data_IF_025785786938
#
_entry.id   IF_025785786938
#
_cell.length_a   1.000
_cell.length_b   1.000
_cell.length_c   1.000
_cell.angle_alpha   90.00
_cell.angle_beta   90.00
_cell.angle_gamma   90.00
#
_symmetry.space_group_name_H-M   'P 1'
#
loop_
_entity.id
_entity.type
_entity.pdbx_description
1 polymer ?
#
# COMPACT_ATOMS: atom_id res chain seq x y z
N UNK A 1 7.33 -5.08 18.62
CA UNK A 1 6.48 -5.62 19.80
C UNK A 1 6.81 -7.12 20.02
N UNK A 2 7.64 -7.98 20.44
CA UNK A 2 8.13 -9.42 20.08
C UNK A 2 6.80 -10.11 20.08
N UNK A 3 6.19 -10.93 19.27
CA UNK A 3 5.35 -12.37 20.12
C UNK A 3 6.27 -13.36 19.36
N UNK A 4 6.62 -13.93 20.40
CA UNK A 4 7.17 -15.26 20.95
C UNK A 4 6.09 -16.39 20.42
N UNK A 5 6.15 -17.12 19.22
CA UNK A 5 5.25 -18.27 18.71
C UNK A 5 5.15 -19.68 20.26
N UNK A 6 4.76 -19.86 20.76
CA UNK A 6 4.29 -21.13 21.53
C UNK A 6 4.63 -22.18 20.66
N UNK A 7 5.60 -23.04 20.32
CA UNK A 7 5.52 -24.22 19.90
C UNK A 7 5.09 -25.09 21.14
N UNK A 8 3.61 -25.96 20.75
CA UNK A 8 3.11 -27.13 21.57
C UNK A 8 3.50 -28.50 20.29
N UNK A 9 3.85 -29.44 21.53
CA UNK A 9 4.19 -30.68 20.84
C UNK A 9 2.88 -31.44 21.30
N UNK A 10 2.20 -32.14 20.97
CA UNK A 10 1.11 -32.75 21.05
C UNK A 10 1.83 -34.22 21.12
N UNK A 11 1.79 -35.07 22.27
CA UNK A 11 1.87 -36.65 22.60
C UNK A 11 0.61 -36.94 22.85
N UNK A 12 -0.31 -37.78 21.80
CA UNK A 12 -1.34 -38.75 22.58
C UNK A 12 -1.14 -39.77 21.35
N UNK A 13 -0.38 -41.04 21.97
CA UNK A 13 -0.56 -42.32 21.33
C UNK A 13 -2.12 -42.89 21.02
N UNK A 14 -2.56 -42.92 19.86
CA UNK A 14 -3.75 -44.03 20.03
C UNK A 14 -3.16 -44.85 18.50
N UNK A 15 -3.43 -46.26 18.69
CA UNK A 15 -3.14 -46.93 17.77
C UNK A 15 -4.38 -47.23 16.90
N UNK A 16 -4.33 -46.37 15.73
CA UNK A 16 -4.57 -46.95 14.46
C UNK A 16 -3.57 -47.39 13.20
N UNK A 17 -4.01 -48.74 13.17
CA UNK A 17 -2.91 -48.85 11.61
C UNK A 17 -1.71 -47.90 10.71
N UNK A 18 -0.66 -47.59 11.18
CA UNK A 18 0.49 -46.72 10.98
C UNK A 18 0.14 -46.63 9.47
N UNK A 19 -0.25 -45.69 8.70
CA UNK A 19 -0.90 -44.96 7.64
C UNK A 19 0.49 -44.65 7.26
N UNK A 20 1.64 -45.12 6.30
CA UNK A 20 2.21 -44.75 6.16
C UNK A 20 2.45 -43.00 5.49
N UNK A 21 2.17 -42.16 6.10
CA UNK A 21 2.04 -40.74 5.95
C UNK A 21 3.27 -40.54 5.00
N UNK A 22 4.47 -41.29 6.18
CA UNK A 22 5.96 -40.40 5.43
C UNK A 22 6.27 -40.87 4.13
N UNK A 23 5.49 -41.66 3.32
CA UNK A 23 5.96 -41.96 1.99
C UNK A 23 4.86 -40.79 0.85
N UNK A 24 4.45 -40.14 1.49
CA UNK A 24 3.83 -38.71 0.63
C UNK A 24 5.22 -37.47 0.90
N UNK A 25 5.74 -36.63 0.08
CA UNK A 25 6.36 -35.92 0.57
C UNK A 25 6.72 -34.50 -0.87
N UNK A 26 7.32 -33.75 -0.42
CA UNK A 26 7.51 -32.74 -1.47
C UNK A 26 9.11 -32.58 -1.91
N UNK A 27 9.35 -31.90 -2.87
CA UNK A 27 11.09 -32.15 -3.56
C UNK A 27 11.80 -31.00 -2.06
N UNK A 28 10.53 -30.00 -2.03
CA UNK A 28 11.58 -28.85 -0.74
C UNK A 28 10.79 -28.86 0.08
N UNK A 29 10.94 -29.25 1.22
CA UNK A 29 10.20 -28.42 2.40
C UNK A 29 10.49 -27.16 2.66
N UNK A 30 11.36 -26.51 2.26
CA UNK A 30 12.32 -24.85 2.43
C UNK A 30 11.91 -24.34 0.69
N UNK A 31 11.63 -23.43 0.44
CA UNK A 31 11.50 -23.10 -0.36
C UNK A 31 12.04 -21.30 -1.15
N UNK A 32 13.19 -20.77 -0.93
CA UNK A 32 13.57 -19.47 -0.26
C UNK A 32 14.25 -19.09 -1.88
N UNK A 33 13.41 -18.02 -2.37
CA UNK A 33 13.13 -17.06 -3.24
C UNK A 33 14.51 -16.16 -3.42
N UNK A 34 14.87 -16.16 -2.52
CA UNK A 34 16.30 -14.95 -2.36
C UNK A 34 16.23 -13.69 -2.61
N UNK A 35 16.57 -13.22 -2.92
CA UNK A 35 16.19 -11.25 -3.58
C UNK A 35 15.04 -11.59 -4.64
N UNK A 36 14.26 -11.07 -4.52
CA UNK A 36 12.89 -10.95 -5.38
C UNK A 36 12.73 -9.43 -6.13
N UNK A 37 12.03 -9.29 -6.49
CA UNK A 37 11.90 -7.53 -7.54
C UNK A 37 10.31 -6.95 -6.91
N UNK A 38 9.90 -6.32 -6.42
CA UNK A 38 8.59 -6.01 -6.33
C UNK A 38 7.81 -5.73 -7.70
N UNK A 39 6.51 -6.16 -7.34
CA UNK A 39 5.41 -5.82 -8.61
C UNK A 39 5.88 -6.92 -9.72
N UNK A 40 7.00 -7.84 -9.99
CA UNK A 40 7.18 -8.57 -10.70
C UNK A 40 6.67 -10.30 -9.82
N UNK A 41 6.54 -11.02 -10.95
CA UNK A 41 5.94 -12.48 -10.81
C UNK A 41 7.16 -13.39 -10.61
N UNK A 42 7.56 -13.64 -9.08
CA UNK A 42 8.50 -14.69 -9.21
C UNK A 42 8.01 -16.19 -8.87
N UNK A 43 9.00 -16.91 -9.24
CA UNK A 43 8.30 -18.29 -9.35
C UNK A 43 9.51 -19.75 -9.03
N UNK A 44 8.88 -20.66 -7.96
CA UNK A 44 9.53 -21.84 -8.03
C UNK A 44 8.71 -22.85 -8.06
N UNK A 45 9.32 -23.82 -8.81
CA UNK A 45 8.44 -25.39 -8.91
C UNK A 45 9.02 -25.99 -8.10
N UNK A 46 8.15 -27.09 -7.73
CA UNK A 46 8.02 -27.79 -6.58
C UNK A 46 7.22 -28.94 -7.20
N UNK A 47 7.84 -30.52 -6.40
CA UNK A 47 7.04 -31.40 -7.14
C UNK A 47 6.57 -32.42 -5.45
N UNK A 48 5.14 -32.52 -5.65
CA UNK A 48 4.95 -33.77 -4.51
C UNK A 48 4.84 -35.06 -5.48
N UNK A 49 5.27 -36.24 -4.34
CA UNK A 49 5.66 -37.06 -4.49
C UNK A 49 4.46 -38.31 -3.98
N UNK A 50 3.77 -39.48 -4.59
CA UNK A 50 3.11 -40.18 -3.92
C UNK A 50 4.02 -41.43 -4.06
N UNK A 51 4.91 -42.04 -2.72
CA UNK A 51 5.31 -43.34 -2.65
C UNK A 51 4.42 -44.39 -2.09
N UNK A 52 3.26 -44.21 -2.12
CA UNK A 52 2.33 -45.30 -2.17
C UNK A 52 1.98 -46.51 -3.10
N UNK A 53 1.42 -47.94 -2.96
CA UNK A 53 0.63 -48.31 -3.62
C UNK A 53 -0.41 -47.99 -4.34
N UNK A 54 -1.13 -46.79 -4.11
CA UNK A 54 -2.42 -46.47 -4.15
C UNK A 54 -2.34 -44.93 -4.77
N UNK A 55 -2.99 -44.58 -5.13
CA UNK A 55 -3.28 -42.75 -5.60
C UNK A 55 -3.77 -42.55 -4.35
N UNK A 56 -3.38 -41.26 -4.38
CA UNK A 56 -3.87 -39.82 -3.39
C UNK A 56 -4.65 -39.08 -3.99
N UNK A 57 -5.65 -38.35 -3.36
CA UNK A 57 -6.35 -36.88 -3.58
C UNK A 57 -5.70 -35.74 -2.94
N UNK A 58 -5.16 -35.14 -3.84
CA UNK A 58 -4.95 -33.57 -2.89
C UNK A 58 -6.26 -32.67 -3.00
N UNK A 59 -6.89 -32.48 -1.72
CA UNK A 59 -8.00 -31.94 -1.84
C UNK A 59 -8.24 -30.06 -1.68
N UNK A 60 -6.81 -29.63 -1.12
CA UNK A 60 -6.52 -28.04 -1.86
C UNK A 60 -5.05 -27.70 -0.98
N UNK A 61 -4.55 -26.71 -1.70
CA UNK A 61 -3.36 -26.01 -1.13
C UNK A 61 -3.49 -24.66 -0.97
N UNK A 62 -2.82 -24.25 0.62
CA UNK A 62 -3.45 -22.56 0.87
C UNK A 62 -2.69 -22.25 1.29
N UNK A 63 -1.87 -20.38 1.18
CA UNK A 63 -1.28 -19.95 2.03
C UNK A 63 -2.39 -18.78 3.25
N UNK A 64 -1.31 -18.72 3.75
CA UNK A 64 -2.23 -17.93 4.71
C UNK A 64 -2.38 -16.17 4.59
N UNK A 65 -1.72 -15.78 3.96
CA UNK A 65 -1.61 -14.63 3.08
C UNK A 65 -1.45 -14.48 1.77
N UNK A 66 -1.69 -12.99 0.71
CA UNK A 66 -2.12 -13.64 -0.50
C UNK A 66 -0.99 -13.30 -1.06
N UNK A 67 0.42 -13.16 -0.94
CA UNK A 67 1.71 -12.38 -1.51
C UNK A 67 2.13 -14.22 -2.37
N UNK A 68 2.13 -14.96 -1.21
CA UNK A 68 2.36 -16.52 -1.49
C UNK A 68 1.12 -17.09 -2.37
N UNK A 69 1.70 -17.83 -3.54
CA UNK A 69 -0.34 -18.42 -3.92
C UNK A 69 0.67 -19.64 -4.92
N UNK A 70 -0.29 -20.43 -5.14
CA UNK A 70 0.30 -21.97 -5.90
C UNK A 70 -0.69 -21.96 -6.86
N UNK A 71 -0.42 -22.83 -8.08
CA UNK A 71 -1.07 -23.14 -9.38
C UNK A 71 -1.52 -24.46 -8.61
N UNK A 72 -1.13 -25.23 -7.94
CA UNK A 72 -1.72 -26.47 -7.21
C UNK A 72 -3.05 -26.47 -7.00
N UNK A 73 -4.06 -26.89 -8.03
CA UNK A 73 -5.68 -27.28 -8.33
C UNK A 73 -5.67 -28.51 -7.08
N UNK A 74 -7.04 -28.79 -6.83
CA UNK A 74 -7.10 -30.21 -6.27
C UNK A 74 -7.19 -31.34 -7.62
N UNK A 75 -6.16 -32.04 -7.53
CA UNK A 75 -5.70 -33.70 -8.44
C UNK A 75 -5.63 -34.78 -7.80
N UNK A 76 -5.55 -35.71 -8.18
CA UNK A 76 -4.96 -36.97 -8.07
C UNK A 76 -3.55 -37.47 -7.96
N UNK A 77 -2.86 -38.01 -7.60
CA UNK A 77 -1.80 -38.53 -7.94
C UNK A 77 -1.72 -39.29 -7.58
N UNK A 78 -0.98 -40.58 -9.23
CA UNK A 78 -1.41 -42.23 -9.31
C UNK A 78 -0.79 -42.45 -8.34
N UNK A 79 -0.27 -43.72 -7.38
CA UNK A 79 0.25 -44.31 -6.57
C UNK A 79 1.52 -44.62 -7.41
N UNK A 80 3.03 -44.42 -6.33
CA UNK A 80 4.21 -44.12 -6.74
C UNK A 80 4.58 -43.07 -7.51
N UNK A 81 3.70 -41.96 -8.14
CA UNK A 81 3.98 -41.50 -9.34
C UNK A 81 4.22 -39.65 -8.72
N UNK A 82 3.78 -38.51 -9.56
CA UNK A 82 4.56 -37.20 -8.86
C UNK A 82 3.82 -36.27 -9.46
N UNK A 83 3.53 -35.30 -8.91
CA UNK A 83 2.67 -34.15 -9.64
C UNK A 83 3.72 -32.65 -9.29
N UNK A 84 3.89 -31.91 -10.61
CA UNK A 84 4.76 -30.78 -10.38
C UNK A 84 3.79 -29.81 -10.26
N UNK A 85 4.26 -28.64 -9.46
CA UNK A 85 3.50 -27.36 -9.60
C UNK A 85 4.54 -26.12 -9.15
N UNK A 86 3.38 -25.43 -9.28
CA UNK A 86 4.38 -23.73 -9.06
C UNK A 86 4.10 -22.84 -7.53
N UNK A 87 4.79 -22.87 -6.69
CA UNK A 87 4.69 -21.69 -5.90
C UNK A 87 5.01 -19.87 -6.30
N UNK A 88 4.06 -19.45 -6.65
CA UNK A 88 4.23 -17.93 -7.10
C UNK A 88 4.45 -17.25 -6.14
N UNK A 89 4.92 -15.87 -5.86
CA UNK A 89 5.31 -14.62 -5.02
C UNK A 89 4.97 -13.30 -6.21
N UNK A 90 4.38 -12.33 -5.65
CA UNK A 90 4.07 -11.33 -6.02
C UNK A 90 3.63 -10.66 -4.99
N UNK A 91 4.18 -9.21 -4.67
CA UNK A 91 3.94 -7.93 -3.89
C UNK A 91 4.42 -6.79 -4.20
N UNK A 92 3.76 -5.91 -3.49
CA UNK A 92 4.30 -4.64 -3.87
C UNK A 92 5.26 -3.97 -2.95
N UNK A 93 5.74 -4.09 -2.00
CA UNK A 93 7.07 -3.76 -0.77
C UNK A 93 8.12 -4.28 -1.23
N UNK A 94 8.79 -3.59 -0.24
CA UNK A 94 10.15 -3.87 0.59
C UNK A 94 10.90 -4.58 1.21
N UNK A 95 9.78 -5.52 1.46
CA UNK A 95 10.31 -6.06 2.99
C UNK A 95 10.62 -7.66 2.74
N UNK A 96 10.86 -8.26 3.87
CA UNK A 96 10.53 -9.57 3.77
C UNK A 96 9.46 -10.75 3.97
N UNK A 97 9.52 -10.95 3.40
CA UNK A 97 8.20 -12.27 3.59
C UNK A 97 8.23 -13.19 3.97
N UNK A 98 7.28 -14.25 4.90
CA UNK A 98 7.93 -15.31 4.82
C UNK A 98 5.95 -16.30 5.25
N UNK A 99 5.64 -17.69 4.68
CA UNK A 99 4.80 -18.15 5.10
C UNK A 99 4.77 -18.96 4.63
N UNK A 100 3.62 -20.26 5.02
CA UNK A 100 3.47 -21.90 4.76
C UNK A 100 2.48 -22.40 4.20
N UNK A 101 2.80 -22.78 2.61
CA UNK A 101 1.92 -23.66 1.79
C UNK A 101 1.36 -24.55 2.58
N UNK A 102 -0.10 -24.76 2.97
CA UNK A 102 -0.75 -25.77 3.25
C UNK A 102 -1.31 -26.56 2.64
N UNK A 103 -0.50 -27.73 1.96
CA UNK A 103 -1.40 -28.68 1.03
C UNK A 103 -2.04 -30.19 1.88
N UNK A 104 -3.03 -29.74 1.69
CA UNK A 104 -4.18 -31.07 2.36
C UNK A 104 -4.61 -32.37 1.12
N UNK A 105 -4.53 -33.35 2.10
CA UNK A 105 -4.29 -34.69 0.89
C UNK A 105 -5.55 -35.87 1.91
N UNK A 106 -5.88 -36.03 1.34
CA UNK A 106 -7.44 -37.13 1.47
C UNK A 106 -7.94 -36.37 2.67
N UNK A 107 -8.67 -35.39 2.78
CA UNK A 107 -9.16 -34.68 3.44
C UNK A 107 -8.80 -34.35 4.66
N UNK A 108 -7.44 -33.74 4.59
CA UNK A 108 -6.77 -33.17 5.74
C UNK A 108 -6.45 -33.99 6.78
N UNK A 109 -6.25 -34.95 7.21
CA UNK A 109 -5.52 -35.85 8.35
C UNK A 109 -4.06 -35.62 8.64
N UNK A 110 -3.19 -35.49 7.68
CA UNK A 110 -1.82 -34.70 7.76
C UNK A 110 -1.75 -33.53 6.53
N UNK A 111 -1.70 -32.97 6.74
CA UNK A 111 -1.02 -32.09 5.78
C UNK A 111 0.27 -31.57 5.31
N UNK A 112 0.97 -31.46 4.40
CA UNK A 112 2.19 -31.24 4.17
C UNK A 112 2.46 -29.49 4.00
N UNK A 113 3.43 -28.87 4.68
CA UNK A 113 3.53 -28.18 5.17
C UNK A 113 5.07 -27.58 4.00
N UNK A 114 4.76 -26.43 3.42
CA UNK A 114 6.33 -25.98 2.77
C UNK A 114 6.55 -24.75 3.37
N UNK A 115 7.96 -24.31 3.78
CA UNK A 115 7.87 -23.10 4.06
C UNK A 115 8.40 -22.07 3.09
N UNK A 116 7.94 -21.27 2.55
CA UNK A 116 8.57 -19.92 1.88
C UNK A 116 9.24 -18.64 2.57
N UNK A 117 10.25 -18.47 1.89
CA UNK A 117 10.65 -17.34 2.27
C UNK A 117 11.23 -15.81 0.98
N UNK A 118 11.20 -14.69 1.15
CA UNK A 118 11.84 -13.92 -0.10
C UNK A 118 12.09 -12.31 0.43
N UNK A 119 13.10 -12.20 0.37
CA UNK A 119 13.24 -10.71 0.03
C UNK A 119 12.92 -10.01 -1.01
N UNK A 120 12.09 -9.13 -0.54
CA UNK A 120 11.39 -8.04 -1.63
C UNK A 120 12.27 -6.55 -1.87
N UNK A 121 12.85 -6.39 -2.95
CA UNK A 121 13.39 -5.26 -3.10
C UNK A 121 12.75 -4.65 -4.33
N UNK A 122 12.91 -2.80 -4.31
CA UNK A 122 12.60 -2.41 -5.14
C UNK A 122 13.79 -2.33 -6.35
N UNK A 123 13.57 -1.95 -7.89
CA UNK A 123 14.16 -1.50 -8.49
C UNK A 123 15.06 -0.52 -8.20
N UNK A 124 14.32 0.53 -8.09
CA UNK A 124 14.91 2.09 -7.70
C UNK A 124 15.35 2.39 -6.49
N UNK A 125 16.53 2.73 -6.22
CA UNK A 125 17.14 3.51 -4.85
C UNK A 125 16.52 4.09 -4.29
N UNK A 126 15.47 5.16 -4.67
CA UNK A 126 15.18 6.40 -4.22
C UNK A 126 14.45 5.80 -2.69
N UNK A 127 14.04 4.42 -2.93
CA UNK A 127 13.16 3.95 -1.48
C UNK A 127 14.02 3.10 -0.65
N UNK A 128 15.47 2.81 -0.77
CA UNK A 128 16.52 1.76 -0.13
C UNK A 128 16.09 2.01 1.46
N UNK A 129 15.98 3.67 1.91
CA UNK A 129 15.55 3.86 3.35
C UNK A 129 14.42 3.05 3.83
N UNK A 130 13.41 2.77 3.31
CA UNK A 130 12.45 2.03 3.55
C UNK A 130 12.33 0.49 3.53
N UNK A 131 13.30 0.20 3.26
CA UNK A 131 13.78 -1.56 2.91
C UNK A 131 13.28 -2.04 4.61
N UNK A 132 12.30 -3.18 4.63
CA UNK A 132 12.04 -4.02 5.78
C UNK A 132 12.07 -2.97 7.17
N UNK A 133 10.54 -1.87 6.35
CA UNK A 133 10.10 -1.10 7.60
C UNK A 133 9.14 -0.96 7.57
N UNK A 134 8.11 -1.02 8.54
CA UNK A 134 6.76 -0.33 8.60
C UNK A 134 6.35 0.19 9.62
N UNK A 135 5.45 1.08 10.34
CA UNK A 135 5.02 1.51 10.98
C UNK A 135 5.78 2.77 11.43
N UNK A 136 6.40 3.28 12.28
CA UNK A 136 6.64 4.74 13.02
C UNK A 136 8.19 4.77 12.16
N UNK A 137 8.79 3.73 11.74
CA UNK A 137 9.83 3.02 11.20
C UNK A 137 9.76 3.62 9.70
N UNK A 138 8.98 3.24 8.78
CA UNK A 138 8.69 3.50 7.58
C UNK A 138 8.07 5.26 7.71
N UNK A 139 7.63 5.43 8.37
CA UNK A 139 7.21 7.30 8.56
C UNK A 139 8.19 7.95 8.77
N UNK A 140 9.13 7.53 9.76
CA UNK A 140 10.52 8.46 10.12
C UNK A 140 11.63 8.25 8.42
N UNK A 141 11.62 6.98 7.56
CA UNK A 141 12.43 6.65 6.76
C UNK A 141 11.76 7.79 5.25
N UNK A 142 10.50 7.81 5.27
CA UNK A 142 10.01 8.50 4.07
C UNK A 142 9.74 9.71 4.28
N UNK A 143 9.58 10.45 5.77
CA UNK A 143 10.09 11.86 6.24
C UNK A 143 11.18 11.94 6.25
N UNK A 144 12.51 11.32 6.06
CA UNK A 144 13.56 11.75 6.16
C UNK A 144 13.98 11.64 4.50
N UNK A 145 13.01 11.06 3.25
CA UNK A 145 13.35 10.75 1.70
C UNK A 145 12.78 12.33 1.73
N UNK A 146 11.72 12.92 2.17
CA UNK A 146 11.09 13.81 1.64
C UNK A 146 11.17 15.31 2.26
N UNK A 147 12.33 15.32 3.46
CA UNK A 147 12.67 16.74 4.01
C UNK A 147 12.76 17.75 3.55
N UNK A 148 13.60 18.76 3.70
CA UNK A 148 14.21 19.85 3.31
C UNK A 148 13.68 20.81 2.47
N UNK A 149 12.01 20.36 2.54
CA UNK A 149 11.15 21.74 1.49
C UNK A 149 11.65 22.66 1.77
N UNK A 150 11.53 24.00 1.20
CA UNK A 150 12.03 25.16 1.10
C UNK A 150 10.21 25.88 1.51
N UNK A 151 10.64 25.99 3.06
CA UNK A 151 9.13 26.80 3.76
C UNK A 151 9.28 28.47 3.64
N UNK A 152 8.26 28.91 3.38
CA UNK A 152 7.62 29.81 2.85
C UNK A 152 6.83 30.57 4.18
N UNK A 153 6.91 31.60 4.27
CA UNK A 153 5.82 32.36 5.28
C UNK A 153 4.25 32.52 4.85
N UNK A 154 3.67 32.85 5.56
CA UNK A 154 2.40 33.02 5.26
C UNK A 154 2.05 34.64 4.64
N UNK A 155 2.92 35.55 4.54
CA UNK A 155 2.78 36.63 4.10
C UNK A 155 3.50 36.47 2.45
N UNK A 156 4.31 34.99 2.30
CA UNK A 156 4.79 34.95 1.18
C UNK A 156 4.15 34.55 0.45
N UNK A 157 2.51 33.92 0.31
CA UNK A 157 2.28 33.12 -0.01
C UNK A 157 1.32 34.12 -1.15
N UNK A 158 1.11 35.67 -1.21
CA UNK A 158 0.67 36.63 -2.32
C UNK A 158 1.43 37.12 -3.46
N UNK A 159 2.75 36.81 -2.87
CA UNK A 159 4.15 36.87 -3.97
C UNK A 159 3.82 35.61 -5.18
N UNK A 160 3.69 34.46 -4.44
CA UNK A 160 3.95 32.96 -4.95
C UNK A 160 2.08 32.63 -5.50
N UNK A 161 1.09 32.96 -5.32
CA UNK A 161 0.07 32.83 -5.81
C UNK A 161 -0.51 33.51 -6.83
N UNK A 162 0.44 34.97 -6.81
CA UNK A 162 0.05 35.77 -7.68
C UNK A 162 1.22 35.27 -9.54
N UNK A 163 2.17 34.63 -9.07
CA UNK A 163 2.79 33.43 -10.11
C UNK A 163 2.57 32.64 -10.53
N UNK A 164 1.90 31.72 -9.74
CA UNK A 164 1.22 30.37 -10.51
C UNK A 164 0.29 30.29 -10.60
N UNK A 165 -0.77 31.64 -9.97
CA UNK A 165 -1.97 30.92 -10.67
C UNK A 165 -2.32 32.65 -11.78
N UNK A 166 -1.25 32.88 -12.48
CA UNK A 166 -1.67 34.05 -13.20
C UNK A 166 -2.60 33.76 -14.58
N UNK A 167 -3.50 34.73 -14.46
CA UNK A 167 -3.89 34.41 -15.71
C UNK A 167 -3.25 34.53 -17.50
N UNK A 168 -3.55 33.61 -17.72
CA UNK A 168 -2.17 33.20 -18.94
C UNK A 168 -2.79 34.48 -20.00
N UNK A 169 -4.19 34.88 -20.37
CA UNK A 169 -4.62 36.23 -20.84
C UNK A 169 -4.94 37.46 -20.49
N UNK A 170 -3.88 37.57 -19.05
CA UNK A 170 -3.90 39.00 -18.17
C UNK A 170 -3.11 38.84 -17.06
N UNK A 171 -1.75 39.00 -17.56
CA UNK A 171 -0.55 38.81 -16.79
C UNK A 171 -0.62 39.65 -15.28
N UNK A 172 -1.28 40.25 -15.25
CA UNK A 172 -1.80 41.32 -14.27
C UNK A 172 -3.12 41.10 -13.13
N UNK A 173 -3.57 39.55 -13.53
CA UNK A 173 -4.12 39.03 -12.66
C UNK A 173 -4.29 37.67 -11.91
N UNK A 174 -4.87 37.24 -11.09
CA UNK A 174 -5.04 35.71 -10.56
C UNK A 174 -6.03 34.88 -11.56
N UNK A 175 -6.36 33.71 -11.57
CA UNK A 175 -7.24 33.01 -11.71
C UNK A 175 -7.68 32.22 -10.39
N UNK A 176 -8.87 32.34 -9.97
CA UNK A 176 -9.27 32.32 -8.85
C UNK A 176 -9.63 30.60 -8.72
N UNK A 177 -9.59 29.64 -8.25
CA UNK A 177 -9.58 27.94 -8.19
C UNK A 177 -10.98 27.93 -8.29
N UNK A 178 -11.73 28.38 -7.78
CA UNK A 178 -13.59 27.53 -7.49
C UNK A 178 -14.52 28.01 -9.07
N UNK A 179 -13.93 29.09 -8.44
CA UNK A 179 -15.27 30.28 -9.50
C UNK A 179 -14.41 30.84 -11.34
N UNK A 180 -12.99 30.08 -11.49
CA UNK A 180 -12.26 30.67 -12.58
C UNK A 180 -12.50 32.26 -12.45
N UNK A 181 -12.60 33.05 -11.87
CA UNK A 181 -12.70 34.75 -12.32
C UNK A 181 -11.14 34.92 -12.06
N UNK A 182 -10.75 36.01 -13.43
CA UNK A 182 -9.54 36.66 -13.36
C UNK A 182 -9.85 38.15 -12.50
N UNK A 183 -9.19 37.83 -11.00
CA UNK A 183 -9.03 38.99 -10.12
C UNK A 183 -7.78 39.79 -10.40
N UNK A 184 -7.72 41.19 -10.27
CA UNK A 184 -6.40 41.62 -10.47
C UNK A 184 -5.47 41.14 -8.98
N UNK A 185 -3.90 41.57 -9.07
CA UNK A 185 -3.22 40.75 -8.45
C UNK A 185 -3.34 41.46 -6.89
N UNK A 186 -3.19 42.77 -7.37
CA UNK A 186 -3.24 44.12 -6.28
C UNK A 186 -4.26 43.76 -5.47
N UNK A 187 -5.72 43.05 -6.01
CA UNK A 187 -6.95 42.70 -5.12
C UNK A 187 -7.23 42.23 -4.60
N UNK A 188 -6.55 41.55 -3.29
CA UNK A 188 -6.09 40.89 -2.41
C UNK A 188 -6.45 41.06 -0.95
N UNK A 189 -6.76 40.24 -0.42
CA UNK A 189 -7.50 40.60 0.99
C UNK A 189 -8.15 39.86 2.10
N UNK A 190 -9.04 41.13 2.38
CA UNK A 190 -9.70 39.90 3.64
C UNK A 190 -11.66 40.74 3.12
N UNK A 191 -11.40 41.91 2.08
CA UNK A 191 -12.83 41.90 1.89
C UNK A 191 -13.51 41.00 1.09
N UNK A 192 -14.94 41.66 0.79
CA UNK A 192 -15.76 39.94 0.14
C UNK A 192 -15.53 39.86 -1.31
N UNK A 193 -15.12 41.59 -1.99
CA UNK A 193 -14.75 42.01 -3.04
C UNK A 193 -12.79 41.13 -3.49
N UNK A 194 -12.57 41.30 -2.63
CA UNK A 194 -11.15 40.02 -2.66
C UNK A 194 -11.10 39.19 -3.08
N UNK A 195 -9.88 38.94 -3.48
CA UNK A 195 -9.45 37.25 -3.38
C UNK A 195 -8.40 37.20 -1.84
N UNK A 196 -8.49 36.45 -1.55
CA UNK A 196 -7.45 35.68 -0.56
C UNK A 196 -7.12 34.29 -0.31
N UNK A 197 -6.96 33.55 0.47
CA UNK A 197 -5.30 32.56 0.05
C UNK A 197 -6.47 31.21 0.88
N UNK A 198 -6.93 30.34 0.29
CA UNK A 198 -8.06 28.96 0.16
C UNK A 198 -7.25 28.12 0.97
N UNK A 199 -6.99 27.14 2.04
CA UNK A 199 -6.53 25.77 1.97
C UNK A 199 -7.32 24.85 1.24
N UNK A 200 -7.11 24.59 0.15
CA UNK A 200 -7.90 23.23 -0.49
C UNK A 200 -8.44 22.24 0.80
N UNK A 201 -7.39 21.96 1.24
CA UNK A 201 -7.64 20.95 2.88
C UNK A 201 -7.83 21.87 3.50
N UNK A 202 -8.90 21.90 4.47
CA UNK A 202 -9.30 22.57 5.77
C UNK A 202 -8.63 22.55 6.54
N UNK A 203 -8.00 23.53 7.13
CA UNK A 203 -7.11 23.72 8.43
C UNK A 203 -7.44 22.91 9.48
N UNK A 204 -8.89 22.55 10.09
CA UNK A 204 -9.60 21.97 11.09
C UNK A 204 -9.36 20.75 10.84
N UNK A 205 -9.59 19.74 9.81
CA UNK A 205 -8.86 18.28 9.46
C UNK A 205 -7.67 18.00 10.12
N UNK A 206 -6.65 18.72 9.78
CA UNK A 206 -5.31 18.57 10.40
C UNK A 206 -4.58 19.49 11.31
N UNK A 207 -5.11 20.48 12.19
CA UNK A 207 -4.93 21.17 12.77
C UNK A 207 -3.48 21.99 13.09
N UNK A 208 -3.33 22.31 11.56
CA UNK A 208 -1.69 22.86 11.59
C UNK A 208 -2.00 24.37 10.84
N UNK A 209 -3.48 25.33 11.35
CA UNK A 209 -3.20 26.52 10.94
C UNK A 209 -2.58 27.44 9.96
N UNK A 210 -1.92 28.04 10.08
CA UNK A 210 -1.26 29.37 9.36
C UNK A 210 0.39 29.13 9.30
N UNK A 211 0.92 28.35 10.26
CA UNK A 211 2.24 28.02 10.39
C UNK A 211 2.54 27.05 9.47
N UNK A 212 4.35 27.58 9.16
CA UNK A 212 4.97 26.55 8.20
C UNK A 212 5.16 24.84 8.97
N UNK A 213 5.48 24.01 8.68
CA UNK A 213 5.17 24.27 7.01
C UNK A 213 3.85 23.37 6.54
N UNK A 214 2.84 22.91 7.11
CA UNK A 214 1.64 22.50 6.61
C UNK A 214 0.53 23.87 6.25
N UNK A 215 0.47 25.07 7.06
CA UNK A 215 0.02 25.90 6.90
C UNK A 215 0.36 26.89 5.80
N UNK A 216 1.26 26.67 5.34
CA UNK A 216 2.27 27.91 4.38
C UNK A 216 2.25 26.93 3.06
N UNK A 217 1.80 25.78 2.75
CA UNK A 217 2.14 24.72 1.71
C UNK A 217 1.47 24.94 0.63
N UNK A 218 2.42 25.61 -0.24
CA UNK A 218 1.74 25.92 -1.83
C UNK A 218 1.10 25.07 -2.37
N UNK A 219 1.22 23.76 -2.49
CA UNK A 219 0.56 22.81 -2.75
C UNK A 219 -0.93 22.68 -2.78
N UNK A 220 -1.42 22.95 -1.64
CA UNK A 220 -2.78 23.22 -1.23
C UNK A 220 -3.26 24.65 -0.97
N UNK A 221 -2.61 25.35 -0.94
CA UNK A 221 -3.20 26.99 -1.17
C UNK A 221 -3.11 27.47 -2.67
N UNK A 222 -4.00 28.04 -2.56
CA UNK A 222 -4.74 28.44 -3.92
C UNK A 222 -5.92 30.34 -3.57
N UNK A 223 -5.52 30.85 -4.77
CA UNK A 223 -6.36 32.32 -4.77
C UNK A 223 -7.87 31.66 -5.05
N UNK A 224 -8.79 32.40 -3.55
CA UNK A 224 -9.98 32.01 -4.00
C UNK A 224 -10.79 33.46 -3.78
N UNK A 225 -11.96 33.51 -4.32
CA UNK A 225 -12.98 34.59 -3.83
C UNK A 225 -13.08 34.60 -2.18
N UNK A 226 -13.02 35.70 -1.43
CA UNK A 226 -13.60 35.69 -0.47
C UNK A 226 -14.85 35.24 0.28
N UNK A 227 -15.62 35.45 -0.32
CA UNK A 227 -17.47 34.91 -0.39
C UNK A 227 -16.99 33.58 -0.48
N UNK A 228 -16.64 33.14 -1.95
CA UNK A 228 -16.58 31.70 -1.87
C UNK A 228 -15.81 30.72 -0.92
N UNK A 229 -14.53 31.50 -0.47
CA UNK A 229 -13.80 30.72 0.23
C UNK A 229 -14.61 30.55 1.77
N UNK A 230 -15.38 31.63 2.13
CA UNK A 230 -16.09 31.71 3.64
C UNK A 230 -17.21 30.67 3.05
N UNK A 231 -17.94 30.60 2.10
CA UNK A 231 -18.61 29.64 1.82
C UNK A 231 -18.25 28.59 1.67
N UNK A 232 -17.29 27.82 1.10
CA UNK A 232 -16.89 26.90 1.40
C UNK A 232 -16.11 26.06 2.55
N UNK A 233 -15.99 27.19 3.63
CA UNK A 233 -15.59 26.75 5.09
C UNK A 233 -14.69 25.56 5.02
N UNK A 234 -15.19 24.15 5.84
CA UNK A 234 -14.40 23.25 5.99
C UNK A 234 -15.16 22.71 5.30
N UNK A 235 -15.85 22.10 4.64
CA UNK A 235 -16.71 21.27 3.97
C UNK A 235 -15.60 19.91 2.90
N UNK A 236 -15.98 19.42 2.92
CA UNK A 236 -15.36 17.86 2.37
C UNK A 236 -15.28 18.07 1.06
N UNK A 237 -14.59 18.09 -0.30
CA UNK A 237 -14.84 17.64 -1.21
C UNK A 237 -15.55 16.17 -1.36
N UNK A 238 -17.28 17.08 -1.91
CA UNK A 238 -17.55 15.15 -2.32
C UNK A 238 -18.56 15.60 -3.80
N UNK A 239 -19.67 14.24 -4.27
CA UNK A 239 -20.71 14.69 -5.79
C UNK A 239 -21.42 16.10 -4.90
N UNK A 240 -21.46 17.00 -4.90
CA UNK A 240 -21.69 18.33 -4.98
C UNK A 240 -22.63 19.14 -4.79
N UNK A 241 -23.32 18.85 -3.21
CA UNK A 241 -24.49 19.11 -2.67
C UNK A 241 -25.21 19.83 -3.77
N UNK A 242 -25.45 21.18 -2.68
CA UNK A 242 -26.00 22.06 -3.69
C UNK A 242 -25.35 23.42 -4.46
N UNK A 243 -25.28 23.58 -5.81
CA UNK A 243 -24.27 24.60 -6.31
C UNK A 243 -24.51 26.07 -5.38
N UNK A 244 -23.16 26.62 -4.64
CA UNK A 244 -23.21 27.93 -4.49
C UNK A 244 -22.87 28.97 -5.38
N UNK A 245 -23.99 29.65 -5.91
CA UNK A 245 -23.79 31.11 -6.86
C UNK A 245 -23.20 32.04 -6.05
N UNK A 246 -22.36 32.57 -6.55
CA UNK A 246 -21.87 34.38 -5.98
C UNK A 246 -22.34 35.11 -6.64
N UNK A 247 -22.99 35.89 -5.17
CA UNK A 247 -23.85 37.05 -6.14
C UNK A 247 -22.97 38.20 -6.23
N UNK A 248 -21.81 38.18 -6.74
CA UNK A 248 -20.70 39.35 -7.12
C UNK A 248 -20.18 39.17 -8.70
#
# INVERSE_FOLDING_TARGET
MNRIFFIILFAASLLFAQSNWNAITVSDTVVDFGSATAYDIHSQSITLFNHLDSAIHVSGAYFDEDEFYTDLQPTDVPANGQYAFHIYLKTGQNVNYTDFLRIEVNGGIHPLIVQTSAQVEYTDSYYDPTQNKWGADLKSALHNIIKGHTEYSYSKLWDILSDTDEDPNNPNNVILIYSGWSYPKSNHGGNADQWNREHVWAKSHGDFGTSAPAGTDVHHIRPCDVSVNSKRGNLDFDNGGTEYVDPD
#
